data_IF_410647616611
#
_entry.id   IF_410647616611
#
_cell.length_a   1.000
_cell.length_b   1.000
_cell.length_c   1.000
_cell.angle_alpha   90.00
_cell.angle_beta   90.00
_cell.angle_gamma   90.00
#
_symmetry.space_group_name_H-M   'P 1'
#
loop_
_entity.id
_entity.type
_entity.pdbx_description
1 polymer ?
#
# COMPACT_ATOMS: atom_id res chain seq x y z
N UNK A 1 19.42 20.25 -7.51
CA UNK A 1 19.05 20.83 -6.24
C UNK A 1 19.45 19.66 -5.13
N UNK A 2 19.88 19.56 -3.94
CA UNK A 2 20.18 19.02 -2.97
C UNK A 2 19.04 17.79 -2.44
N UNK A 3 19.82 16.29 -2.67
CA UNK A 3 19.28 15.32 -2.48
C UNK A 3 17.84 14.96 -1.83
N UNK A 4 16.50 14.94 -1.79
CA UNK A 4 15.45 14.58 -0.67
C UNK A 4 15.86 13.32 0.12
N UNK A 5 15.25 13.40 1.37
CA UNK A 5 15.37 12.32 2.54
C UNK A 5 14.69 11.10 2.17
N UNK A 6 14.73 10.40 2.36
CA UNK A 6 14.10 8.91 2.56
C UNK A 6 13.80 8.15 3.35
N UNK A 7 13.18 8.04 4.42
CA UNK A 7 13.07 6.94 5.60
C UNK A 7 12.40 5.69 5.42
N UNK A 8 12.67 4.74 5.56
CA UNK A 8 11.80 3.46 5.28
C UNK A 8 11.58 2.75 6.80
N UNK A 9 10.00 2.22 7.17
CA UNK A 9 9.37 2.04 8.33
C UNK A 9 8.82 0.77 7.76
N UNK A 10 9.75 0.10 8.16
CA UNK A 10 9.37 -1.55 7.57
C UNK A 10 10.69 -2.32 7.02
N UNK A 11 11.24 -3.29 7.30
CA UNK A 11 12.51 -4.26 6.56
C UNK A 11 12.22 -5.18 6.51
N UNK A 12 11.07 -6.21 5.93
CA UNK A 12 10.34 -7.46 5.33
C UNK A 12 11.41 -7.52 3.93
N UNK A 13 10.39 -8.17 3.28
CA UNK A 13 10.45 -8.45 2.08
C UNK A 13 10.49 -7.23 1.16
N UNK A 14 9.29 -6.69 1.04
CA UNK A 14 8.67 -5.41 0.42
C UNK A 14 9.98 -4.15 0.72
N UNK A 15 10.06 -3.67 1.89
CA UNK A 15 11.46 -3.00 2.54
C UNK A 15 12.37 -3.16 1.74
N UNK A 16 12.84 -4.01 1.93
CA UNK A 16 14.30 -4.39 1.55
C UNK A 16 14.48 -4.91 -0.27
N UNK A 17 13.28 -4.92 -0.89
CA UNK A 17 12.97 -4.32 -2.32
C UNK A 17 13.16 -2.94 -2.43
N UNK A 18 12.27 -2.13 -1.74
CA UNK A 18 12.42 -1.04 -1.96
C UNK A 18 13.68 0.13 -1.62
N UNK A 19 14.34 -0.51 -0.52
CA UNK A 19 15.46 0.10 -0.29
C UNK A 19 16.46 -0.11 -1.60
N UNK A 20 16.72 -1.33 -1.51
CA UNK A 20 17.32 -1.31 -2.75
C UNK A 20 17.39 -0.72 -4.09
N UNK A 21 16.03 -0.95 -4.55
CA UNK A 21 15.25 0.05 -5.90
C UNK A 21 15.40 1.39 -5.67
N UNK A 22 15.58 2.10 -4.52
CA UNK A 22 15.54 3.63 -4.68
C UNK A 22 16.98 3.60 -4.90
N UNK A 23 18.10 3.00 -3.85
CA UNK A 23 19.22 3.24 -4.27
C UNK A 23 20.12 3.19 -5.52
N UNK A 24 19.44 1.98 -6.52
CA UNK A 24 19.86 1.92 -7.78
C UNK A 24 18.94 2.82 -8.92
N UNK A 25 18.02 3.08 -9.04
CA UNK A 25 17.61 3.96 -9.49
C UNK A 25 17.08 5.56 -9.59
N UNK A 26 17.02 5.60 -8.23
CA UNK A 26 16.06 7.06 -7.71
C UNK A 26 17.45 7.69 -7.27
N UNK A 27 19.20 7.03 -7.26
CA UNK A 27 20.11 7.91 -6.46
C UNK A 27 20.02 9.11 -6.60
N UNK A 28 20.11 9.35 -7.61
CA UNK A 28 20.27 10.86 -8.08
C UNK A 28 19.00 11.85 -7.35
N UNK A 29 18.23 11.91 -6.91
CA UNK A 29 17.11 12.74 -6.71
C UNK A 29 16.87 12.44 -4.98
N UNK A 30 17.45 11.14 -4.49
CA UNK A 30 16.58 10.91 -3.51
C UNK A 30 18.48 10.12 -2.71
N UNK A 31 17.95 10.28 -1.15
CA UNK A 31 18.87 9.14 -0.61
C UNK A 31 18.06 8.63 0.68
N UNK A 32 17.84 7.58 0.96
CA UNK A 32 17.92 6.32 1.97
C UNK A 32 18.63 7.00 3.16
N UNK A 33 17.50 7.93 4.22
CA UNK A 33 18.18 8.16 5.19
C UNK A 33 18.38 7.14 6.52
N UNK A 34 17.77 6.27 6.36
CA UNK A 34 18.14 5.32 7.36
C UNK A 34 16.53 4.88 7.14
N UNK A 35 16.39 3.66 8.31
CA UNK A 35 15.29 2.07 7.75
C UNK A 35 15.11 2.11 9.40
N UNK A 36 13.80 1.82 9.91
CA UNK A 36 13.42 1.67 11.01
C UNK A 36 12.48 0.92 11.48
N UNK A 37 12.31 -0.49 12.01
CA UNK A 37 11.54 -1.59 12.02
C UNK A 37 11.23 -1.21 13.58
N UNK A 38 9.82 -2.50 13.75
CA UNK A 38 9.69 -2.22 15.43
C UNK A 38 9.99 -3.59 16.34
N UNK A 39 10.87 -4.35 14.98
CA UNK A 39 11.95 -5.25 15.87
C UNK A 39 13.81 -4.82 15.28
N UNK A 40 13.82 -3.66 15.28
CA UNK A 40 15.28 -3.32 14.96
C UNK A 40 16.61 -3.72 16.01
N UNK A 41 16.14 -4.63 17.15
CA UNK A 41 17.39 -4.77 17.36
C UNK A 41 17.86 -6.40 17.10
N UNK A 42 16.43 -6.92 16.36
CA UNK A 42 16.99 -8.37 15.66
C UNK A 42 17.30 -7.87 13.69
N UNK A 43 17.01 -7.07 13.64
CA UNK A 43 17.32 -6.86 12.12
C UNK A 43 18.68 -5.41 11.71
N UNK A 44 18.86 -4.79 12.72
CA UNK A 44 19.64 -3.96 12.90
C UNK A 44 20.96 -4.33 12.06
N UNK A 45 21.49 -5.48 12.43
CA UNK A 45 22.72 -6.25 11.98
C UNK A 45 22.41 -6.26 10.32
N UNK A 46 21.47 -7.10 9.95
CA UNK A 46 21.42 -7.41 8.46
C UNK A 46 20.75 -5.89 7.87
N UNK A 47 20.70 -4.77 8.39
CA UNK A 47 20.12 -3.29 7.58
C UNK A 47 21.47 -2.93 7.42
N UNK A 48 22.69 -3.30 8.21
CA UNK A 48 23.90 -2.78 8.36
C UNK A 48 24.87 -3.36 7.10
N UNK A 49 24.61 -4.39 7.15
CA UNK A 49 25.20 -5.81 6.04
C UNK A 49 24.71 -5.22 4.67
N UNK A 50 23.28 -4.83 4.49
CA UNK A 50 22.69 -4.61 3.12
C UNK A 50 23.57 -2.99 2.99
N UNK A 51 23.66 -2.50 3.66
CA UNK A 51 24.64 -1.21 3.37
C UNK A 51 23.64 -0.02 3.58
N UNK A 52 22.82 -0.19 4.31
CA UNK A 52 21.77 1.23 5.10
C UNK A 52 21.91 1.18 6.57
N UNK A 53 21.32 2.95 6.83
CA UNK A 53 21.42 2.94 8.05
C UNK A 53 20.35 2.45 8.73
N UNK A 54 20.47 1.61 9.76
CA UNK A 54 19.48 1.42 11.37
C UNK A 54 19.19 2.45 11.56
N UNK A 55 17.81 3.18 12.14
CA UNK A 55 17.54 4.10 13.38
C UNK A 55 17.33 3.14 14.52
N UNK A 56 18.14 3.20 15.46
CA UNK A 56 17.96 2.73 17.03
C UNK A 56 16.82 2.82 17.18
N UNK A 57 15.89 3.84 17.09
CA UNK A 57 14.51 4.06 17.77
C UNK A 57 13.41 4.79 17.10
N UNK A 58 12.70 4.94 17.08
CA UNK A 58 11.30 6.03 16.19
C UNK A 58 11.84 7.37 16.46
N UNK A 59 12.25 8.17 18.17
CA UNK A 59 12.65 9.02 17.98
C UNK A 59 14.12 9.26 17.09
N UNK A 60 14.90 8.16 17.15
CA UNK A 60 16.26 8.72 16.28
C UNK A 60 15.99 9.54 14.91
N UNK A 61 14.46 8.69 14.03
CA UNK A 61 14.01 8.71 12.58
C UNK A 61 13.18 10.23 12.42
N UNK A 62 12.58 10.48 14.08
CA UNK A 62 12.16 11.81 14.35
C UNK A 62 13.02 12.57 14.21
N UNK A 63 13.84 12.52 15.07
CA UNK A 63 15.47 13.78 14.86
C UNK A 63 15.89 13.93 13.61
N UNK A 64 15.92 12.77 12.98
CA UNK A 64 16.60 13.10 11.40
C UNK A 64 15.81 13.71 10.58
N UNK A 65 14.64 14.05 10.92
CA UNK A 65 13.88 14.78 10.06
C UNK A 65 13.24 14.27 8.49
N UNK A 66 13.72 13.71 7.94
CA UNK A 66 13.62 13.12 6.49
C UNK A 66 12.54 14.15 5.46
N UNK A 67 12.25 13.94 4.61
CA UNK A 67 11.71 14.44 3.68
C UNK A 67 10.35 13.74 3.71
N UNK A 68 10.52 12.27 3.33
CA UNK A 68 9.40 11.38 3.66
C UNK A 68 9.68 10.42 4.47
N UNK A 69 8.84 9.97 4.79
CA UNK A 69 8.56 8.64 5.92
C UNK A 69 7.71 7.33 5.11
N UNK A 70 8.69 6.59 4.27
CA UNK A 70 7.76 5.38 3.44
C UNK A 70 7.24 4.21 4.51
N UNK A 71 6.16 3.85 4.96
CA UNK A 71 5.42 3.09 5.61
C UNK A 71 5.25 2.07 4.65
N UNK A 72 6.40 0.77 4.64
CA UNK A 72 6.23 -0.67 4.07
C UNK A 72 5.85 -1.76 5.19
N UNK A 73 4.95 -1.67 6.33
CA UNK A 73 5.42 -2.83 7.36
C UNK A 73 4.03 -3.43 7.48
N UNK A 74 2.85 -2.58 7.90
CA UNK A 74 1.18 -3.02 8.72
C UNK A 74 0.24 -1.43 8.70
N UNK A 75 -0.55 -1.70 8.74
CA UNK A 75 -2.05 -1.26 9.09
C UNK A 75 -1.66 -0.76 10.19
N UNK A 76 -1.12 -1.48 11.06
CA UNK A 76 -0.37 -1.02 11.97
C UNK A 76 0.57 -0.18 12.52
N UNK A 77 1.46 0.01 12.14
CA UNK A 77 2.39 0.75 11.59
C UNK A 77 1.73 2.37 11.57
N UNK A 78 0.62 2.78 10.59
CA UNK A 78 -0.17 3.74 9.54
C UNK A 78 -0.69 4.11 11.10
N UNK A 79 -1.54 3.76 11.72
CA UNK A 79 -2.05 3.70 12.74
C UNK A 79 -0.68 4.20 14.15
N UNK A 80 0.06 3.50 14.75
CA UNK A 80 0.91 4.29 15.69
C UNK A 80 1.99 5.30 14.98
N UNK A 81 2.33 6.01 14.39
CA UNK A 81 3.38 6.37 13.21
C UNK A 81 2.90 7.42 12.49
N UNK A 82 1.81 7.33 11.72
CA UNK A 82 1.36 8.32 10.59
C UNK A 82 1.32 9.51 11.31
N UNK A 83 0.42 9.91 12.26
CA UNK A 83 0.04 11.35 12.81
C UNK A 83 1.40 11.81 13.49
N UNK A 84 1.95 10.66 14.12
CA UNK A 84 3.64 12.02 14.73
C UNK A 84 4.25 12.28 13.62
N UNK A 85 4.20 11.13 12.51
CA UNK A 85 5.88 11.68 11.32
C UNK A 85 4.93 13.08 11.05
N UNK A 86 3.67 13.02 10.37
CA UNK A 86 2.85 14.62 9.67
C UNK A 86 3.51 15.62 10.56
N UNK A 87 3.26 15.33 12.23
CA UNK A 87 3.41 16.62 13.21
C UNK A 87 4.79 17.23 12.84
N UNK A 88 5.96 15.91 12.84
CA UNK A 88 7.09 16.20 12.80
C UNK A 88 7.76 16.90 11.66
N UNK A 89 6.80 17.52 10.37
CA UNK A 89 7.28 17.65 9.36
C UNK A 89 7.51 17.20 8.24
N UNK A 90 7.45 15.67 8.43
CA UNK A 90 7.64 14.46 7.76
C UNK A 90 6.24 13.77 6.94
N UNK A 91 6.93 14.22 5.58
CA UNK A 91 5.64 13.56 4.56
C UNK A 91 5.44 12.14 4.96
N UNK A 92 3.93 11.49 4.37
CA UNK A 92 3.91 10.33 4.70
C UNK A 92 3.87 9.31 3.43
N UNK A 93 3.86 8.24 2.64
CA UNK A 93 3.87 7.28 1.99
C UNK A 93 3.18 5.83 2.45
N UNK A 94 2.04 5.66 2.35
CA UNK A 94 1.41 4.99 2.87
C UNK A 94 1.60 3.87 1.96
N UNK A 95 1.86 2.52 2.25
CA UNK A 95 1.81 0.91 1.36
C UNK A 95 0.32 0.17 1.97
N UNK A 96 0.05 0.23 3.38
CA UNK A 96 -0.55 -0.86 3.97
C UNK A 96 -1.88 0.70 4.07
N UNK A 97 -2.46 0.53 2.85
CA UNK A 97 -3.71 1.61 2.64
C UNK A 97 -4.88 1.09 3.52
N UNK A 98 -4.91 -0.02 3.46
CA UNK A 98 -6.18 -0.91 4.29
C UNK A 98 -5.91 0.08 5.62
N UNK A 99 -5.54 0.57 6.60
CA UNK A 99 -4.75 1.32 7.59
C UNK A 99 -6.54 2.46 7.43
N UNK A 100 -6.22 3.27 5.78
CA UNK A 100 -7.20 4.21 5.52
C UNK A 100 -8.79 4.26 5.39
N UNK A 101 -9.27 2.55 5.58
CA UNK A 101 -10.57 2.60 5.63
C UNK A 101 -10.88 2.94 6.83
N UNK A 102 -10.75 2.93 7.81
CA UNK A 102 -10.84 3.60 9.51
C UNK A 102 -11.00 5.44 9.53
N UNK A 103 -12.28 5.98 8.58
CA UNK A 103 -12.63 7.31 8.70
C UNK A 103 -11.56 8.49 9.89
N UNK A 104 -11.75 8.08 10.78
CA UNK A 104 -11.31 8.85 11.83
C UNK A 104 -9.55 8.63 11.65
N UNK A 105 -8.99 7.79 11.88
CA UNK A 105 -7.79 7.75 11.21
C UNK A 105 -7.13 8.49 10.04
N UNK A 106 -7.76 8.65 8.78
CA UNK A 106 -7.95 9.40 7.73
C UNK A 106 -8.04 10.56 8.20
N UNK A 107 -8.79 11.26 8.49
CA UNK A 107 -9.35 12.32 9.13
C UNK A 107 -8.66 12.89 9.48
N UNK A 108 -7.98 12.41 10.91
CA UNK A 108 -7.00 12.77 12.02
C UNK A 108 -5.38 12.56 10.98
N UNK A 109 -4.99 12.14 10.21
CA UNK A 109 -3.92 12.27 9.12
C UNK A 109 -4.09 13.30 8.13
N UNK A 110 -5.09 13.47 7.38
CA UNK A 110 -5.40 14.77 6.62
C UNK A 110 -5.33 15.72 7.19
N UNK A 111 -5.88 16.07 8.45
CA UNK A 111 -5.92 17.60 9.32
C UNK A 111 -4.58 18.09 9.74
N UNK A 112 -3.34 16.82 10.34
CA UNK A 112 -2.14 16.89 10.66
C UNK A 112 -1.62 17.48 9.59
N UNK A 113 -1.52 16.34 8.30
CA UNK A 113 -0.75 16.83 7.42
C UNK A 113 -1.14 18.15 6.64
N UNK A 114 -2.47 18.93 7.22
CA UNK A 114 -2.90 20.37 6.72
C UNK A 114 -1.91 21.29 7.50
N UNK A 115 -2.18 21.23 8.61
CA UNK A 115 -2.08 21.91 9.87
C UNK A 115 -0.17 22.31 9.68
N UNK A 116 0.83 21.24 9.70
CA UNK A 116 2.27 20.98 9.19
C UNK A 116 2.87 21.11 7.94
N UNK A 117 2.16 21.59 7.00
CA UNK A 117 2.29 21.38 5.33
C UNK A 117 3.12 20.61 4.79
N UNK A 118 2.71 19.19 5.56
CA UNK A 118 3.18 17.84 5.09
C UNK A 118 1.81 17.03 4.18
N UNK A 119 2.42 15.82 3.68
CA UNK A 119 1.39 15.41 2.89
C UNK A 119 1.19 13.75 3.32
N UNK A 120 0.17 13.24 3.10
CA UNK A 120 -0.15 11.85 2.81
C UNK A 120 -0.07 11.23 1.66
N UNK A 121 0.60 10.54 1.49
CA UNK A 121 0.87 10.03 -0.25
C UNK A 121 0.03 8.46 -0.42
N UNK A 122 -0.57 7.82 -1.19
CA UNK A 122 -1.31 6.70 -1.04
C UNK A 122 -0.54 6.00 -2.53
N UNK A 123 -0.41 5.08 -2.11
CA UNK A 123 0.55 4.41 -3.26
C UNK A 123 -0.61 3.51 -3.90
N UNK A 124 -0.55 3.29 -5.60
CA UNK A 124 -0.98 2.04 -6.08
C UNK A 124 -1.03 0.91 -5.51
N UNK A 125 0.09 0.20 -4.57
CA UNK A 125 0.42 -0.65 -4.65
C UNK A 125 0.16 -2.37 -5.47
N UNK A 126 -0.42 -3.11 -5.96
CA UNK A 126 -0.09 -3.72 -6.74
C UNK A 126 -1.54 -3.67 -7.72
N UNK A 127 -1.91 -2.65 -7.93
CA UNK A 127 -3.11 -1.82 -8.87
C UNK A 127 -2.46 -0.78 -9.76
N UNK A 128 -3.86 -0.47 -10.25
CA UNK A 128 -3.30 1.32 -10.84
C UNK A 128 -4.51 1.82 -11.44
N UNK A 129 -4.34 3.00 -12.65
CA UNK A 129 -5.15 3.75 -13.04
C UNK A 129 -5.78 4.61 -12.03
N UNK A 130 -5.53 4.73 -11.33
CA UNK A 130 -6.01 5.60 -9.94
C UNK A 130 -6.69 7.15 -10.37
N UNK A 131 -5.88 7.74 -11.45
CA UNK A 131 -6.38 8.95 -12.43
C UNK A 131 -7.99 8.48 -12.67
N UNK A 132 -7.92 7.50 -13.70
CA UNK A 132 -9.03 6.92 -14.26
C UNK A 132 -10.48 7.42 -13.47
N UNK A 133 -10.12 6.10 -12.27
CA UNK A 133 -10.97 5.84 -11.19
C UNK A 133 -11.43 6.82 -10.47
N UNK A 134 -10.43 8.02 -10.32
CA UNK A 134 -11.15 9.39 -10.07
C UNK A 134 -11.91 10.19 -10.83
N UNK A 135 -11.50 10.27 -12.17
CA UNK A 135 -12.19 11.12 -13.27
C UNK A 135 -13.65 10.44 -13.39
N UNK A 136 -14.07 8.86 -13.52
CA UNK A 136 -14.87 8.27 -13.61
C UNK A 136 -15.88 8.46 -12.38
N UNK A 137 -15.78 8.54 -11.45
CA UNK A 137 -16.17 9.03 -10.02
C UNK A 137 -16.52 10.36 -9.58
N UNK A 138 -15.32 11.63 -10.62
CA UNK A 138 -15.93 12.88 -9.87
C UNK A 138 -17.15 13.33 -11.32
N UNK A 139 -17.61 12.32 -12.31
CA UNK A 139 -18.43 12.69 -13.22
C UNK A 139 -19.43 12.39 -12.92
N UNK A 140 -19.73 11.54 -11.32
CA UNK A 140 -21.22 11.64 -10.81
C UNK A 140 -21.63 9.85 -11.15
N UNK A 141 -22.14 9.07 -10.43
CA UNK A 141 -23.27 8.29 -10.56
C UNK A 141 -22.71 7.30 -10.63
N UNK A 142 -21.32 7.00 -9.99
CA UNK A 142 -20.29 6.11 -10.36
C UNK A 142 -20.76 4.95 -9.27
N UNK A 143 -20.84 3.84 -9.88
CA UNK A 143 -20.38 2.19 -8.87
C UNK A 143 -19.17 1.70 -9.64
N UNK A 144 -18.41 1.26 -8.11
CA UNK A 144 -17.14 0.14 -8.14
C UNK A 144 -17.31 -1.31 -7.92
N UNK A 145 -16.38 -1.96 -8.27
CA UNK A 145 -16.05 -3.26 -8.44
C UNK A 145 -14.86 -3.75 -8.12
N UNK A 146 -14.15 -4.47 -7.35
CA UNK A 146 -12.52 -4.84 -7.35
C UNK A 146 -12.98 -6.82 -7.25
N UNK A 147 -12.61 -7.30 -8.28
CA UNK A 147 -12.69 -8.43 -7.84
C UNK A 147 -11.15 -8.97 -7.59
N UNK A 148 -10.71 -10.35 -6.64
CA UNK A 148 -9.60 -10.62 -6.23
C UNK A 148 -9.59 -12.11 -6.50
N UNK A 149 -8.50 -12.46 -7.38
CA UNK A 149 -8.99 -13.72 -7.48
C UNK A 149 -7.13 -14.40 -7.29
N UNK A 150 -7.54 -15.57 -6.34
CA UNK A 150 -6.03 -15.66 -5.78
C UNK A 150 -6.03 -17.36 -4.99
N UNK A 151 -4.84 -17.93 -5.34
CA UNK A 151 -4.90 -19.18 -4.69
C UNK A 151 -5.01 -19.51 -3.42
N UNK A 152 -5.48 -20.97 -2.81
CA UNK A 152 -5.84 -20.58 -1.35
C UNK A 152 -4.88 -20.12 -0.24
N UNK A 153 -3.60 -20.06 -0.58
CA UNK A 153 -2.64 -20.63 0.26
C UNK A 153 -2.36 -19.02 0.60
N UNK A 154 -2.91 -18.27 -0.42
CA UNK A 154 -2.42 -16.79 -0.19
C UNK A 154 -3.57 -16.37 0.57
N UNK A 155 -4.37 -16.85 1.14
CA UNK A 155 -5.41 -16.22 1.92
C UNK A 155 -6.28 -17.03 2.85
N UNK A 156 -5.23 -17.85 2.78
CA UNK A 156 -5.06 -18.56 4.61
C UNK A 156 -4.91 -17.70 5.72
N UNK A 157 -5.20 -17.93 6.76
CA UNK A 157 -4.37 -16.93 7.86
C UNK A 157 -5.44 -16.11 7.98
N UNK A 158 -6.63 -15.33 6.67
CA UNK A 158 -7.30 -14.74 6.88
C UNK A 158 -8.29 -14.36 7.88
N UNK A 159 -8.61 -13.49 8.80
CA UNK A 159 -9.82 -13.74 10.40
C UNK A 159 -10.96 -14.34 9.83
N UNK A 160 -11.76 -14.14 8.15
CA UNK A 160 -12.69 -14.41 8.04
C UNK A 160 -13.00 -15.70 7.42
N UNK A 161 -11.78 -16.85 7.23
CA UNK A 161 -11.59 -18.08 6.81
C UNK A 161 -11.75 -18.39 8.15
N UNK A 162 -11.54 -18.39 9.15
CA UNK A 162 -11.29 -18.68 10.37
C UNK A 162 -12.16 -19.86 10.71
N UNK A 163 -11.87 -21.24 10.72
CA UNK A 163 -12.69 -22.60 11.23
C UNK A 163 -13.17 -22.70 9.60
N UNK A 164 -12.70 -22.49 8.42
CA UNK A 164 -12.97 -22.69 6.87
C UNK A 164 -11.63 -23.21 6.57
N UNK A 165 -12.59 -24.16 5.82
CA UNK A 165 -11.47 -24.74 4.91
C UNK A 165 -11.81 -24.57 3.20
N UNK A 166 -10.49 -24.35 2.58
CA UNK A 166 -11.25 -23.91 0.95
C UNK A 166 -10.98 -24.85 0.23
N UNK A 167 -11.53 -25.01 -0.56
CA UNK A 167 -11.58 -26.06 -1.94
C UNK A 167 -10.30 -26.11 -2.39
N UNK A 168 -9.69 -27.35 -2.52
CA UNK A 168 -8.25 -27.37 -3.26
C UNK A 168 -8.54 -28.34 -4.72
N UNK A 169 -9.78 -28.30 -5.35
CA UNK A 169 -10.02 -28.64 -6.74
C UNK A 169 -10.97 -27.97 -7.54
N UNK A 170 -11.53 -27.16 -6.85
CA UNK A 170 -12.31 -26.27 -7.88
C UNK A 170 -12.41 -24.39 -7.05
N UNK A 171 -12.18 -23.65 -8.15
CA UNK A 171 -12.83 -22.10 -7.88
C UNK A 171 -13.71 -21.84 -6.78
N UNK A 172 -13.83 -20.68 -6.12
CA UNK A 172 -14.88 -20.37 -4.98
C UNK A 172 -14.78 -19.28 -4.74
N UNK A 173 -15.56 -18.20 -4.90
CA UNK A 173 -16.31 -17.08 -4.04
C UNK A 173 -16.28 -17.56 -2.75
N UNK A 174 -14.96 -16.70 -1.95
CA UNK A 174 -14.91 -16.36 -0.96
C UNK A 174 -15.50 -15.27 0.16
N UNK A 175 -16.04 -14.56 -0.51
CA UNK A 175 -16.07 -13.36 -0.09
C UNK A 175 -17.08 -12.44 -0.93
N UNK A 176 -18.05 -11.96 -0.46
CA UNK A 176 -18.93 -10.58 -1.27
C UNK A 176 -19.26 -9.64 -0.25
N UNK A 177 -18.47 -8.21 -0.05
CA UNK A 177 -19.06 -7.54 0.73
C UNK A 177 -18.54 -5.82 -0.12
N UNK A 178 -18.28 -5.34 0.71
CA UNK A 178 -17.82 -3.85 0.71
C UNK A 178 -16.45 -4.12 0.66
N UNK A 179 -15.73 -2.54 0.82
CA UNK A 179 -14.55 -2.72 0.45
C UNK A 179 -14.08 -2.42 2.32
N UNK A 180 -14.61 -1.87 3.44
CA UNK A 180 -14.79 -1.75 4.39
C UNK A 180 -14.74 -2.92 5.20
N UNK A 181 -15.40 -4.12 4.83
CA UNK A 181 -15.77 -5.05 5.27
C UNK A 181 -14.78 -6.00 4.69
N UNK A 182 -14.03 -6.10 3.51
CA UNK A 182 -13.21 -6.58 3.37
C UNK A 182 -11.68 -6.85 3.70
N UNK A 183 -11.49 -5.39 4.76
CA UNK A 183 -10.34 -5.01 5.14
C UNK A 183 -10.50 -5.76 6.57
N UNK A 184 -11.50 -5.56 7.22
CA UNK A 184 -11.49 -6.18 8.32
C UNK A 184 -11.43 -7.70 7.95
N UNK A 185 -11.93 -8.11 7.34
CA UNK A 185 -12.16 -10.03 7.09
C UNK A 185 -10.27 -10.56 6.58
N UNK A 186 -9.91 -9.47 6.03
CA UNK A 186 -9.09 -9.88 5.49
C UNK A 186 -7.24 -8.62 4.83
N UNK A 187 -7.27 -8.21 6.29
CA UNK A 187 -6.37 -7.80 6.00
C UNK A 187 -5.04 -7.33 5.75
N UNK A 188 -4.75 -8.63 5.12
CA UNK A 188 -3.39 -8.74 4.74
C UNK A 188 -3.61 -8.84 2.67
N UNK A 189 -4.80 -9.23 2.36
CA UNK A 189 -4.86 -9.21 1.03
C UNK A 189 -5.48 -8.10 0.44
N UNK A 190 -6.40 -6.77 0.84
CA UNK A 190 -7.45 -6.45 0.34
C UNK A 190 -6.59 -4.95 0.46
N UNK A 191 -5.26 -4.42 0.54
CA UNK A 191 -4.78 -3.06 0.46
C UNK A 191 -5.34 -2.57 -0.82
N UNK A 192 -5.38 -3.24 -1.52
CA UNK A 192 -5.52 -2.51 -3.11
C UNK A 192 -7.31 -2.17 -3.49
N UNK A 193 -8.10 -2.94 -2.79
CA UNK A 193 -9.86 -2.61 -2.53
C UNK A 193 -9.91 -1.53 -1.84
N UNK A 194 -9.10 -1.02 -0.91
CA UNK A 194 -9.19 -0.09 -0.02
C UNK A 194 -8.47 1.30 -0.90
N UNK A 195 -7.76 0.98 -1.39
CA UNK A 195 -7.20 2.08 -2.37
C UNK A 195 -8.00 2.53 -3.32
N UNK A 196 -8.49 1.43 -4.11
CA UNK A 196 -9.13 1.75 -5.50
C UNK A 196 -10.34 2.56 -4.92
N UNK A 197 -11.01 2.22 -3.64
CA UNK A 197 -12.16 2.52 -3.34
C UNK A 197 -12.22 4.00 -2.57
N UNK A 198 -11.04 4.27 -2.26
CA UNK A 198 -10.51 5.78 -1.94
C UNK A 198 -10.18 6.50 -3.27
N UNK A 199 -9.91 6.34 -4.26
CA UNK A 199 -9.50 6.54 -5.58
C UNK A 199 -11.02 6.67 -6.41
N UNK A 200 -12.08 6.08 -5.63
CA UNK A 200 -12.79 6.54 -6.66
C UNK A 200 -14.70 6.47 -5.47
N UNK A 201 -15.15 5.25 -5.38
CA UNK A 201 -16.23 5.47 -4.87
C UNK A 201 -17.03 5.52 -3.53
N UNK A 202 -15.39 5.45 -2.63
CA UNK A 202 -15.37 5.16 -1.23
C UNK A 202 -15.56 3.54 -0.83
N UNK A 203 -15.27 3.58 0.51
CA UNK A 203 -14.87 2.10 1.04
C UNK A 203 -16.06 1.22 1.48
N UNK A 204 -17.34 2.20 1.30
CA UNK A 204 -18.69 1.70 1.84
C UNK A 204 -19.49 1.68 0.50
N UNK A 205 -19.24 2.05 -0.53
CA UNK A 205 -19.58 1.91 -1.88
C UNK A 205 -18.90 0.97 -3.16
N UNK A 206 -17.46 1.17 -2.72
CA UNK A 206 -16.75 -0.34 -3.82
C UNK A 206 -17.12 -1.43 -3.05
N UNK A 207 -17.60 -2.29 -3.96
CA UNK A 207 -18.07 -3.71 -3.91
C UNK A 207 -16.78 -4.33 -4.09
N UNK A 208 -16.95 -5.48 -3.21
CA UNK A 208 -15.43 -6.71 -3.18
C UNK A 208 -15.79 -8.26 -3.58
N UNK A 209 -14.97 -8.55 -4.43
CA UNK A 209 -15.26 -10.22 -4.57
C UNK A 209 -13.81 -10.67 -4.30
N UNK A 210 -13.62 -11.83 -3.48
CA UNK A 210 -12.39 -12.45 -3.58
C UNK A 210 -12.97 -13.94 -3.58
N UNK A 211 -12.28 -14.33 -4.56
CA UNK A 211 -12.16 -15.72 -5.37
C UNK A 211 -11.21 -16.53 -4.86
N UNK A 212 -10.99 -17.55 -4.80
CA UNK A 212 -10.28 -18.39 -4.42
C UNK A 212 -10.43 -19.58 -5.17
N UNK A 213 -9.35 -19.40 -6.19
CA UNK A 213 -9.02 -20.59 -7.41
C UNK A 213 -7.44 -21.39 -7.56
N UNK A 214 -7.80 -22.85 -7.02
CA UNK A 214 -6.64 -23.66 -6.72
C UNK A 214 -5.51 -23.56 -8.03
N UNK A 215 -4.25 -23.82 -8.16
CA UNK A 215 -3.47 -23.33 -9.55
C UNK A 215 -3.01 -22.33 -9.48
N UNK A 216 -3.81 -21.92 -9.53
CA UNK A 216 -3.58 -20.35 -9.99
C UNK A 216 -2.38 -19.38 -9.17
N UNK A 217 -1.00 -18.92 -10.33
CA UNK A 217 0.19 -18.58 -10.24
C UNK A 217 0.35 -17.25 -9.76
N UNK A 218 -0.49 -16.60 -9.82
CA UNK A 218 -0.62 -15.22 -9.80
C UNK A 218 -1.76 -14.31 -9.32
N UNK A 219 -1.72 -13.51 -8.35
CA UNK A 219 -2.47 -12.57 -7.81
C UNK A 219 -3.48 -11.47 -9.01
N UNK A 220 -4.36 -12.04 -9.26
CA UNK A 220 -5.39 -11.26 -10.19
C UNK A 220 -6.02 -10.23 -9.62
N UNK A 221 -6.39 -8.65 -9.78
CA UNK A 221 -7.18 -7.85 -9.29
C UNK A 221 -7.65 -7.09 -10.75
N UNK A 222 -9.37 -7.15 -10.60
CA UNK A 222 -9.80 -6.48 -11.73
C UNK A 222 -10.61 -5.52 -11.34
N UNK A 223 -10.11 -4.08 -11.17
CA UNK A 223 -11.39 -2.95 -10.81
C UNK A 223 -12.31 -2.73 -11.87
N UNK A 224 -13.46 -2.50 -11.52
CA UNK A 224 -14.22 -2.01 -12.74
C UNK A 224 -14.68 -0.69 -11.95
N UNK A 225 -14.92 0.42 -12.46
CA UNK A 225 -15.59 1.62 -12.12
C UNK A 225 -16.30 2.50 -13.12
N UNK A 226 -17.72 2.61 -12.95
CA UNK A 226 -18.58 2.72 -14.03
C UNK A 226 -19.75 4.09 -14.11
N UNK A 227 -19.93 4.80 -14.90
CA UNK A 227 -21.42 5.49 -14.52
C UNK A 227 -22.26 5.12 -16.21
N UNK A 228 -23.24 6.03 -16.47
CA UNK A 228 -24.04 5.98 -17.11
C UNK A 228 -23.07 6.47 -18.79
N UNK A 229 -21.95 7.13 -19.00
CA UNK A 229 -21.37 7.16 -19.41
C UNK A 229 -20.15 6.79 -20.19
N UNK A 230 -19.56 6.14 -18.65
CA UNK A 230 -18.20 5.39 -19.00
C UNK A 230 -17.88 4.17 -18.14
N UNK A 231 -17.75 3.06 -18.95
CA UNK A 231 -16.82 1.86 -18.15
C UNK A 231 -15.60 1.80 -18.41
N UNK A 232 -14.98 2.00 -16.99
CA UNK A 232 -13.42 1.81 -16.97
C UNK A 232 -13.28 0.04 -16.16
N UNK A 233 -12.32 -0.29 -16.86
CA UNK A 233 -11.87 -1.57 -16.50
C UNK A 233 -10.03 -1.68 -16.61
N UNK A 234 -9.92 -2.06 -15.04
CA UNK A 234 -8.35 -2.22 -14.95
C UNK A 234 -8.22 -3.41 -14.15
N UNK A 235 -6.99 -4.19 -14.98
CA UNK A 235 -6.55 -5.76 -14.75
C UNK A 235 -5.18 -5.83 -14.69
N UNK A 236 -4.77 -6.04 -13.64
CA UNK A 236 -3.47 -6.35 -13.15
C UNK A 236 -3.16 -8.00 -12.46
N UNK A 237 -2.70 -8.45 -13.38
CA UNK A 237 -2.11 -10.19 -13.13
C UNK A 237 -0.27 -9.70 -12.73
N UNK A 238 -0.57 -10.28 -11.48
CA UNK A 238 1.15 -10.12 -10.64
C UNK A 238 1.61 -11.36 -10.02
N UNK A 239 2.67 -11.81 -10.43
CA UNK A 239 3.42 -12.92 -9.33
C UNK A 239 3.31 -12.69 -8.40
N UNK A 240 3.47 -13.62 -7.05
CA UNK A 240 3.59 -12.96 -5.66
C UNK A 240 5.46 -13.06 -5.35
N UNK A 241 5.72 -12.52 -4.57
CA UNK A 241 7.45 -12.77 -4.52
C UNK A 241 7.72 -14.05 -3.69
N UNK A 242 8.37 -15.29 -4.05
CA UNK A 242 8.57 -16.05 -3.71
C UNK A 242 8.98 -15.95 -2.09
N UNK A 243 9.80 -14.80 -1.72
CA UNK A 243 9.90 -14.59 -0.42
C UNK A 243 8.90 -14.08 0.60
N UNK A 244 7.38 -14.22 -0.28
CA UNK A 244 6.34 -13.14 0.00
C UNK A 244 4.83 -13.49 -0.22
N UNK A 245 4.26 -14.54 -0.53
CA UNK A 245 3.54 -15.10 -1.02
C UNK A 245 2.08 -14.22 -1.17
N UNK A 246 1.91 -13.41 -0.20
CA UNK A 246 0.71 -12.53 0.40
C UNK A 246 1.18 -10.94 -0.11
N UNK A 247 1.94 -10.74 -0.84
CA UNK A 247 2.44 -9.63 -1.36
C UNK A 247 2.91 -9.55 -2.70
N UNK A 248 3.00 -8.64 -3.54
CA UNK A 248 3.36 -8.12 -5.24
C UNK A 248 4.17 -7.58 -4.55
N UNK A 249 5.67 -8.07 -5.41
CA UNK A 249 6.50 -6.95 -5.73
C UNK A 249 6.18 -5.92 -6.68
N UNK A 250 5.30 -5.58 -6.94
CA UNK A 250 4.91 -4.02 -7.51
C UNK A 250 4.43 -2.63 -6.82
N UNK A 251 4.08 -3.67 -5.27
CA UNK A 251 3.90 -2.69 -4.14
C UNK A 251 5.11 -1.92 -3.96
N UNK A 252 6.38 -2.42 -3.57
CA UNK A 252 7.76 -1.53 -3.75
C UNK A 252 7.82 -0.78 -5.16
N UNK A 253 7.70 -1.01 -5.99
CA UNK A 253 7.71 -0.84 -7.40
C UNK A 253 6.97 0.74 -6.91
N UNK A 254 5.28 0.41 -6.79
CA UNK A 254 5.10 1.69 -6.94
C UNK A 254 5.01 3.17 -6.16
N UNK A 255 5.83 2.51 -5.04
CA UNK A 255 6.40 3.59 -4.34
C UNK A 255 7.90 3.99 -4.66
N UNK A 256 8.14 3.62 -5.74
CA UNK A 256 9.52 4.16 -6.41
C UNK A 256 9.44 5.42 -7.69
N UNK A 257 8.11 4.55 -8.09
CA UNK A 257 7.18 5.18 -9.70
C UNK A 257 6.54 6.42 -8.80
N UNK A 258 5.91 6.42 -7.71
CA UNK A 258 5.46 7.56 -7.14
C UNK A 258 6.28 8.86 -6.88
N UNK A 259 8.06 8.16 -5.87
CA UNK A 259 9.41 8.83 -5.65
C UNK A 259 9.40 9.83 -6.94
N UNK A 260 9.92 9.00 -7.91
CA UNK A 260 10.11 9.46 -9.26
C UNK A 260 8.96 10.77 -9.91
N UNK A 261 8.10 10.02 -9.76
CA UNK A 261 6.85 11.30 -10.45
C UNK A 261 7.11 12.68 -9.64
N UNK A 262 7.77 12.45 -8.42
CA UNK A 262 7.21 13.83 -7.18
C UNK A 262 8.82 14.44 -7.67
N UNK A 263 10.03 13.82 -8.15
CA UNK A 263 11.03 14.54 -8.69
C UNK A 263 11.48 15.11 -9.99
N UNK A 264 10.50 14.46 -10.86
CA UNK A 264 10.20 14.98 -11.88
C UNK A 264 9.72 15.95 -12.53
N UNK A 265 10.13 16.94 -13.58
CA UNK A 265 9.01 18.26 -13.85
C UNK A 265 8.53 17.97 -14.82
N UNK A 266 7.89 16.67 -15.22
CA UNK A 266 7.17 16.45 -16.15
C UNK A 266 6.21 15.40 -14.59
N UNK A 267 5.06 15.58 -14.31
CA UNK A 267 4.27 14.40 -13.10
C UNK A 267 2.84 14.07 -13.82
N UNK A 268 2.92 12.40 -13.74
CA UNK A 268 1.74 11.93 -13.83
C UNK A 268 0.99 11.54 -12.78
N UNK A 269 -0.39 11.64 -12.56
CA UNK A 269 -1.28 11.58 -11.92
C UNK A 269 -2.34 10.14 -12.04
#
# INVERSE_FOLDING_TARGET
MPKKTVAIIGYGALGNILASALRQTLSEDYQVSGIWTRHIQRDMERIRQDGFRPYGSFEALLADKPDYAVEIASVEAVRMYGETLLRAGISLVVTSVGALAEDELRETLAQSAQANGTRVYVTSGAVGGFDVLQTVALMGNARGCIENVKAPESLQGAPYLEGKSLPLDRQQTVFRGTAREAIAGFPKNVNVAVASALASVGVDAMQVVIDSCPGKQDNLHRITVENDGVRAVIEVASRPDPGNPRSSVMTAWSVVALLRNLASPIEFF
#
